data_IF_965611019106
#
_entry.id   IF_965611019106
#
_cell.length_a   1.000
_cell.length_b   1.000
_cell.length_c   1.000
_cell.angle_alpha   90.00
_cell.angle_beta   90.00
_cell.angle_gamma   90.00
#
_symmetry.space_group_name_H-M   'P 1'
#
loop_
_entity.id
_entity.type
_entity.pdbx_description
1 polymer ?
#
# COMPACT_ATOMS: atom_id res chain seq x y z
N UNK A 1 9.53 -0.08 -18.37
CA UNK A 1 9.76 0.07 -17.05
C UNK A 1 9.00 0.83 -16.17
N UNK A 2 8.91 -0.48 -15.29
CA UNK A 2 7.64 -0.39 -14.09
C UNK A 2 8.40 0.73 -12.99
N UNK A 3 8.22 1.81 -12.55
CA UNK A 3 8.32 2.61 -11.35
C UNK A 3 7.73 2.79 -9.99
N UNK A 4 8.72 2.41 -9.09
CA UNK A 4 7.67 2.71 -7.71
C UNK A 4 8.59 4.06 -7.08
N UNK A 5 7.26 5.02 -6.48
CA UNK A 5 7.89 6.20 -6.10
C UNK A 5 7.19 6.28 -4.63
N UNK A 6 7.90 6.73 -3.73
CA UNK A 6 7.80 6.73 -1.94
C UNK A 6 7.23 8.50 -2.32
N UNK A 7 5.82 8.61 -1.72
CA UNK A 7 5.95 9.65 -1.31
C UNK A 7 5.71 9.66 0.06
N UNK A 8 6.03 9.17 1.02
CA UNK A 8 5.99 9.06 2.53
C UNK A 8 4.64 8.52 3.15
N UNK A 9 4.99 8.39 4.72
CA UNK A 9 4.08 7.50 5.25
C UNK A 9 3.07 6.42 4.99
N UNK A 10 2.11 5.50 4.08
CA UNK A 10 1.87 4.81 3.69
C UNK A 10 1.61 5.45 1.99
N UNK A 11 1.51 6.39 1.44
CA UNK A 11 1.72 7.04 0.35
C UNK A 11 2.79 6.17 -0.64
N UNK A 12 2.59 5.96 -1.96
CA UNK A 12 2.82 5.59 -2.93
C UNK A 12 2.30 5.51 -4.15
N UNK A 13 3.60 5.39 -5.19
CA UNK A 13 2.93 5.26 -6.89
C UNK A 13 3.71 4.17 -7.14
N UNK A 14 3.24 3.72 -8.02
CA UNK A 14 3.64 2.25 -9.12
C UNK A 14 3.01 3.04 -10.64
N UNK A 15 3.71 3.33 -11.14
CA UNK A 15 3.49 3.98 -12.64
C UNK A 15 4.00 2.66 -13.83
N UNK A 16 3.40 2.16 -14.70
CA UNK A 16 3.66 1.17 -15.49
C UNK A 16 4.64 1.42 -16.91
N UNK A 17 4.21 2.84 -16.90
CA UNK A 17 4.51 3.67 -18.17
C UNK A 17 3.40 4.16 -18.62
N UNK A 18 2.42 3.28 -18.42
CA UNK A 18 1.04 3.54 -19.54
C UNK A 18 0.00 4.23 -18.19
N UNK A 19 0.01 3.31 -17.19
CA UNK A 19 -0.90 3.92 -16.18
C UNK A 19 -0.32 4.14 -14.84
N UNK A 20 -0.90 4.91 -13.82
CA UNK A 20 -0.13 4.99 -12.84
C UNK A 20 -1.25 5.39 -11.64
N UNK A 21 -1.10 4.09 -10.46
CA UNK A 21 -1.54 3.97 -8.84
C UNK A 21 -1.26 4.22 -8.30
N UNK A 22 -2.04 5.40 -7.68
CA UNK A 22 -1.62 5.84 -6.61
C UNK A 22 -2.47 5.06 -5.03
N UNK A 23 -1.52 5.05 -3.83
CA UNK A 23 -2.40 4.10 -2.50
C UNK A 23 -2.28 4.52 -1.59
N UNK A 24 -2.95 5.11 -0.98
CA UNK A 24 -3.33 5.36 0.30
C UNK A 24 -2.79 7.09 0.40
N UNK A 25 -3.25 7.62 -0.20
CA UNK A 25 -2.96 8.94 -0.37
C UNK A 25 -3.02 10.17 0.63
N UNK A 26 -2.34 9.69 1.67
CA UNK A 26 -2.21 11.05 2.88
C UNK A 26 -0.92 11.91 2.09
N UNK A 27 -1.21 12.83 2.14
CA UNK A 27 0.11 14.05 1.36
C UNK A 27 -0.50 15.37 2.76
N UNK A 28 -1.37 15.60 2.39
CA UNK A 28 -1.77 16.93 3.29
C UNK A 28 -1.82 16.91 4.84
N UNK A 29 -0.89 17.41 5.60
CA UNK A 29 -0.28 17.19 7.29
C UNK A 29 0.56 16.26 7.17
N UNK A 30 0.92 15.45 6.12
CA UNK A 30 1.83 14.60 6.39
C UNK A 30 3.53 15.33 6.22
N UNK A 31 4.28 15.34 7.50
CA UNK A 31 5.54 15.88 7.16
C UNK A 31 6.59 15.47 6.42
N UNK A 32 6.33 13.86 6.38
CA UNK A 32 7.46 13.03 5.13
C UNK A 32 6.89 13.29 3.64
N UNK A 33 5.36 13.91 3.88
CA UNK A 33 4.85 14.10 1.65
C UNK A 33 5.88 14.95 0.96
N UNK A 34 6.22 14.04 0.10
CA UNK A 34 6.92 14.71 -0.97
C UNK A 34 6.67 15.39 -2.16
N UNK A 35 5.37 15.34 -2.22
CA UNK A 35 4.54 15.58 -3.22
C UNK A 35 3.49 16.63 -2.71
N UNK A 36 2.61 17.67 -3.14
CA UNK A 36 1.68 18.39 -2.83
C UNK A 36 0.63 17.79 -3.80
N UNK A 37 -0.65 17.72 -2.43
CA UNK A 37 -2.02 16.39 -3.38
C UNK A 37 -2.42 16.95 -4.52
N UNK A 38 -2.27 18.70 -4.66
CA UNK A 38 -3.18 19.16 -5.56
C UNK A 38 -1.71 18.78 -7.06
N UNK A 39 -0.48 18.57 -7.15
CA UNK A 39 0.35 17.96 -8.29
C UNK A 39 0.37 16.60 -8.43
N UNK A 40 -0.45 15.89 -7.98
CA UNK A 40 0.08 14.27 -7.87
C UNK A 40 -1.01 13.93 -8.55
N UNK A 41 -0.56 12.82 -10.15
CA UNK A 41 -0.99 12.77 -11.34
C UNK A 41 -1.13 10.80 -10.98
N UNK A 42 -2.46 10.53 -11.16
CA UNK A 42 -3.03 8.89 -11.42
C UNK A 42 -4.26 8.91 -12.06
N UNK A 43 -4.17 7.30 -12.52
CA UNK A 43 -5.25 6.91 -13.12
C UNK A 43 -6.42 6.14 -12.31
N UNK A 44 -5.50 5.15 -11.21
CA UNK A 44 -6.15 4.42 -9.90
C UNK A 44 -5.82 5.30 -8.71
N UNK A 45 -6.34 5.23 -7.45
CA UNK A 45 -6.33 5.55 -6.39
C UNK A 45 -6.62 4.20 -5.42
N UNK A 46 -5.82 3.30 -4.90
CA UNK A 46 -6.21 2.23 -4.11
C UNK A 46 -6.09 2.43 -2.88
N UNK A 47 -7.15 2.33 -1.71
CA UNK A 47 -6.90 2.62 -0.32
C UNK A 47 -7.21 1.33 0.36
N UNK A 48 -6.68 1.42 1.14
CA UNK A 48 -6.52 0.13 2.19
C UNK A 48 -7.61 0.40 3.35
N UNK A 49 -8.24 1.16 3.82
CA UNK A 49 -9.09 1.71 4.63
C UNK A 49 -9.14 3.11 4.95
N UNK A 50 -9.78 3.54 5.81
CA UNK A 50 -10.54 4.95 6.24
C UNK A 50 -9.94 5.53 7.02
N UNK A 51 -8.77 5.27 7.44
CA UNK A 51 -8.01 6.11 8.91
C UNK A 51 -7.42 7.34 8.59
N UNK A 52 -7.45 8.40 8.54
CA UNK A 52 -6.92 9.61 7.87
C UNK A 52 -5.79 9.52 7.46
N UNK A 53 -4.70 8.63 7.62
CA UNK A 53 -3.82 8.78 7.04
C UNK A 53 -3.16 7.72 6.16
N UNK A 54 -4.25 7.32 5.59
CA UNK A 54 -4.97 6.38 4.54
C UNK A 54 -5.16 6.88 3.91
N UNK A 55 -6.75 7.23 3.87
CA UNK A 55 -7.98 8.00 3.02
C UNK A 55 -7.64 9.39 2.53
N UNK A 56 -6.31 10.47 3.42
CA UNK A 56 -6.25 11.60 2.85
C UNK A 56 -6.81 12.28 2.35
N UNK A 57 -5.78 12.59 1.29
CA UNK A 57 -6.06 13.58 0.34
C UNK A 57 -7.40 12.64 -1.43
N UNK A 58 -7.71 11.64 -0.68
CA UNK A 58 -8.14 10.60 -2.12
C UNK A 58 -9.54 11.28 -2.56
N UNK A 59 -10.55 11.90 -1.68
CA UNK A 59 -11.75 12.60 -2.67
C UNK A 59 -11.15 13.91 -3.17
N UNK A 60 -9.81 14.80 -3.23
CA UNK A 60 -9.56 15.94 -3.83
C UNK A 60 -8.83 15.54 -5.01
N UNK A 61 -8.02 14.64 -5.18
CA UNK A 61 -7.51 14.19 -5.70
C UNK A 61 -8.25 13.41 -7.21
N UNK A 62 -9.27 12.18 -6.42
CA UNK A 62 -10.20 11.56 -7.44
C UNK A 62 -11.05 12.97 -8.53
N UNK A 63 -11.70 13.63 -7.85
CA UNK A 63 -12.44 15.19 -8.46
C UNK A 63 -11.50 15.43 -9.16
N UNK A 64 -10.27 15.78 -8.97
CA UNK A 64 -9.54 16.54 -10.03
C UNK A 64 -8.74 15.53 -10.81
N UNK A 65 -8.16 14.14 -11.02
CA UNK A 65 -7.97 13.61 -11.81
C UNK A 65 -8.90 12.63 -13.02
N UNK A 66 -10.05 12.63 -12.12
CA UNK A 66 -11.02 11.14 -12.50
C UNK A 66 -10.45 9.92 -12.08
N UNK A 67 -9.49 9.83 -11.07
CA UNK A 67 -8.98 8.63 -11.31
C UNK A 67 -10.20 7.62 -10.61
N UNK A 68 -9.80 6.61 -11.32
CA UNK A 68 -10.63 5.37 -10.34
C UNK A 68 -10.57 4.92 -9.45
N UNK A 69 -11.71 5.18 -8.18
CA UNK A 69 -10.96 4.72 -6.95
C UNK A 69 -11.42 3.21 -6.46
N UNK A 70 -10.61 2.21 -6.14
CA UNK A 70 -10.84 1.10 -5.79
C UNK A 70 -10.67 0.96 -4.05
N UNK A 71 -11.53 0.51 -3.57
CA UNK A 71 -11.83 0.07 -2.26
C UNK A 71 -12.85 -0.58 -1.85
N UNK A 72 -13.33 -0.95 -0.15
CA UNK A 72 -14.46 -1.47 0.05
C UNK A 72 -15.57 -0.81 0.06
N UNK A 73 -16.41 -0.92 -0.40
CA UNK A 73 -18.25 0.02 -0.33
C UNK A 73 -18.29 0.82 0.88
N UNK A 74 -18.09 0.84 1.93
CA UNK A 74 -17.99 1.22 3.20
C UNK A 74 -16.89 2.54 3.13
N UNK A 75 -15.75 2.44 2.85
CA UNK A 75 -15.07 3.42 2.42
C UNK A 75 -14.97 4.23 0.81
N UNK A 76 -16.06 3.63 0.16
CA UNK A 76 -16.36 4.18 -1.35
C UNK A 76 -17.78 5.30 -0.78
N UNK A 77 -17.86 4.52 0.35
CA UNK A 77 -19.87 5.97 0.73
C UNK A 77 -19.21 6.89 1.54
N UNK A 78 -17.84 6.97 1.73
CA UNK A 78 -17.29 8.71 1.79
C UNK A 78 -17.16 9.43 1.23
N UNK A 79 -16.64 9.29 0.02
CA UNK A 79 -16.49 10.14 -1.36
C UNK A 79 -18.25 10.69 -1.41
N UNK A 80 -17.58 11.46 -2.10
CA UNK A 80 -19.48 12.66 -2.21
C UNK A 80 -19.29 12.20 -3.85
N UNK A 81 -20.39 11.93 -4.21
CA UNK A 81 -21.12 11.64 -5.68
C UNK A 81 -21.04 12.21 -7.06
N UNK A 82 -19.63 13.46 -6.44
CA UNK A 82 -19.25 13.96 -7.96
C UNK A 82 -18.42 12.73 -8.10
N UNK A 83 -17.43 12.40 -7.01
CA UNK A 83 -16.43 11.09 -7.37
C UNK A 83 -17.52 9.84 -7.97
N UNK A 84 -17.47 9.90 -9.27
CA UNK A 84 -18.39 8.04 -9.81
C UNK A 84 -17.56 7.42 -10.25
N UNK A 85 -16.40 7.66 -10.33
CA UNK A 85 -15.31 6.31 -11.24
C UNK A 85 -14.92 5.87 -9.96
N UNK A 86 -15.59 4.76 -9.70
CA UNK A 86 -15.56 3.63 -8.54
C UNK A 86 -15.24 2.29 -9.07
N UNK A 87 -14.82 1.39 -8.28
CA UNK A 87 -15.08 0.13 -8.84
C UNK A 87 -14.76 -0.43 -7.13
N UNK A 88 -16.14 -0.91 -6.42
CA UNK A 88 -16.60 -1.38 -5.11
C UNK A 88 -15.28 -3.02 -5.44
N UNK A 89 -15.04 -3.60 -4.31
CA UNK A 89 -14.15 -4.75 -3.78
C UNK A 89 -14.61 -4.82 -2.61
N UNK A 90 -14.30 -6.22 -2.26
CA UNK A 90 -14.48 -6.68 -0.95
C UNK A 90 -13.45 -7.95 -0.76
N UNK A 91 -13.21 -8.38 0.55
CA UNK A 91 -11.81 -9.32 0.65
C UNK A 91 -12.37 -10.49 0.05
N UNK A 92 -11.23 -11.08 -0.86
CA UNK A 92 -11.30 -12.15 -1.52
C UNK A 92 -11.71 -11.37 -2.90
N UNK A 93 -12.20 -10.89 -3.05
CA UNK A 93 -12.65 -10.18 -4.48
C UNK A 93 -11.48 -9.83 -5.74
N UNK A 94 -11.84 -10.21 -6.49
CA UNK A 94 -10.61 -10.13 -8.03
C UNK A 94 -11.07 -8.88 -8.59
N UNK A 95 -10.76 -7.92 -9.34
CA UNK A 95 -10.83 -7.06 -10.29
C UNK A 95 -9.75 -7.00 -11.35
N UNK A 96 -10.01 -7.01 -12.64
CA UNK A 96 -9.56 -6.78 -14.31
C UNK A 96 -9.29 -5.69 -14.53
N UNK A 97 -7.98 -5.04 -14.42
CA UNK A 97 -7.91 -3.55 -14.46
C UNK A 97 -7.01 -3.80 -16.30
N UNK A 98 -6.58 -2.83 -16.72
CA UNK A 98 -6.01 -2.77 -18.10
C UNK A 98 -4.44 -3.02 -17.78
N UNK A 99 -4.16 -2.45 -16.57
CA UNK A 99 -2.50 -2.62 -15.99
C UNK A 99 -2.32 -3.85 -15.52
N UNK A 100 -3.31 -4.87 -14.88
CA UNK A 100 -3.31 -5.87 -14.70
C UNK A 100 -4.44 -6.32 -13.94
N UNK A 101 -4.08 -7.51 -12.76
CA UNK A 101 -4.85 -7.97 -11.92
C UNK A 101 -4.94 -7.39 -10.64
N UNK A 102 -6.07 -6.91 -9.71
CA UNK A 102 -6.22 -6.38 -8.33
C UNK A 102 -6.65 -7.61 -7.65
N UNK A 103 -6.41 -8.38 -6.54
CA UNK A 103 -7.34 -9.37 -5.35
C UNK A 103 -6.79 -8.68 -4.16
N UNK A 104 -7.84 -8.32 -3.67
CA UNK A 104 -8.42 -7.65 -2.10
C UNK A 104 -8.03 -8.57 -1.01
N UNK A 105 -7.10 -8.14 -0.31
CA UNK A 105 -6.74 -9.76 0.41
C UNK A 105 -6.86 -9.33 1.92
N UNK A 106 -6.97 -10.07 2.97
CA UNK A 106 -7.56 -9.81 4.23
C UNK A 106 -6.07 -8.70 5.19
N UNK A 107 -6.58 -7.83 5.74
CA UNK A 107 -5.74 -7.04 6.58
C UNK A 107 -6.45 -7.10 8.00
N UNK A 108 -5.58 -7.30 9.00
CA UNK A 108 -6.15 -7.19 10.51
C UNK A 108 -5.68 -6.16 11.19
N UNK A 109 -6.51 -4.97 11.05
CA UNK A 109 -6.65 -4.03 11.45
C UNK A 109 -8.28 -3.01 11.36
N UNK A 110 -8.41 -1.75 12.16
CA UNK A 110 -9.55 -1.12 12.47
C UNK A 110 -9.34 -0.80 10.82
N UNK A 111 -10.61 -0.05 10.58
CA UNK A 111 -11.08 0.61 9.36
C UNK A 111 -11.35 2.23 9.27
N UNK A 112 -11.28 2.91 10.21
CA UNK A 112 -11.96 3.95 10.13
C UNK A 112 -13.19 4.82 9.54
N UNK A 113 -14.45 3.84 9.58
CA UNK A 113 -15.59 3.69 8.91
C UNK A 113 -16.74 2.56 9.49
N UNK A 114 -17.70 2.93 9.72
CA UNK A 114 -18.41 2.13 11.00
C UNK A 114 -19.14 0.49 9.13
N UNK A 115 -18.72 -0.52 9.87
CA UNK A 115 -18.79 -1.81 8.73
C UNK A 115 -17.81 -2.04 7.80
N UNK A 116 -16.62 -0.92 6.99
CA UNK A 116 -15.73 -0.85 6.67
C UNK A 116 -14.68 -2.52 7.24
N UNK A 117 -13.71 -2.64 6.56
CA UNK A 117 -13.05 -3.82 7.13
C UNK A 117 -11.82 -2.80 6.48
N UNK A 118 -10.33 -3.22 6.82
CA UNK A 118 -8.97 -2.82 6.32
C UNK A 118 -8.83 -3.90 5.12
N UNK A 119 -8.16 -3.61 4.53
CA UNK A 119 -7.18 -4.17 3.48
C UNK A 119 -5.87 -4.35 2.86
N UNK A 120 -5.20 -5.52 2.17
CA UNK A 120 -4.40 -5.30 1.75
C UNK A 120 -5.12 -5.85 0.16
N UNK A 121 -3.91 -5.41 -0.99
CA UNK A 121 -3.86 -6.06 -2.44
C UNK A 121 -2.93 -6.50 -2.83
N UNK A 122 -3.02 -7.42 -3.64
CA UNK A 122 -1.97 -8.64 -4.55
C UNK A 122 -2.10 -7.85 -5.73
N UNK A 123 -1.38 -7.57 -6.27
CA UNK A 123 -1.28 -7.11 -7.84
C UNK A 123 -0.56 -7.50 -8.64
N UNK A 124 -1.06 -8.17 -9.77
CA UNK A 124 -0.34 -8.77 -10.86
C UNK A 124 -0.63 -8.36 -12.08
N UNK A 125 0.31 -7.57 -12.06
CA UNK A 125 0.61 -7.07 -13.63
C UNK A 125 1.27 -7.63 -14.68
N UNK A 126 0.14 -7.71 -16.06
CA UNK A 126 0.28 -7.78 -17.48
C UNK A 126 1.63 -8.40 -17.81
N UNK A 127 2.37 -7.32 -17.96
CA UNK A 127 4.06 -7.39 -18.01
C UNK A 127 5.12 -7.08 -16.52
N UNK A 128 4.99 -7.29 -15.46
CA UNK A 128 5.88 -6.99 -14.39
C UNK A 128 5.85 -7.63 -13.27
N UNK A 129 6.07 -7.19 -12.59
CA UNK A 129 6.12 -8.64 -11.12
C UNK A 129 4.66 -8.56 -10.48
N UNK A 130 4.61 -9.63 -9.51
CA UNK A 130 3.25 -9.44 -8.70
C UNK A 130 4.26 -8.90 -7.51
N UNK A 131 3.48 -7.66 -6.80
CA UNK A 131 3.24 -6.51 -5.84
C UNK A 131 2.04 -7.32 -4.58
N UNK A 132 2.53 -6.95 -3.78
CA UNK A 132 1.73 -7.42 -2.61
C UNK A 132 1.95 -5.88 -1.49
N UNK A 133 0.94 -5.09 -1.27
CA UNK A 133 0.77 -4.35 -0.39
C UNK A 133 -0.36 -4.49 0.27
N UNK A 134 0.05 -4.72 1.88
CA UNK A 134 -0.26 -5.10 3.19
C UNK A 134 -1.62 -4.19 3.91
N UNK A 135 -1.43 -2.83 3.42
CA UNK A 135 -1.98 -1.49 4.21
C UNK A 135 -1.38 -1.93 5.64
N UNK A 136 -2.27 -1.03 6.71
CA UNK A 136 -2.36 -1.36 7.81
C UNK A 136 -2.27 -2.55 8.70
N UNK A 137 -1.91 -3.32 9.19
CA UNK A 137 -2.08 -4.67 9.44
C UNK A 137 -1.38 -5.39 10.75
N UNK A 138 -1.42 -6.12 11.87
CA UNK A 138 -0.95 -6.61 12.64
C UNK A 138 -0.38 -8.29 11.54
N UNK A 139 0.70 -8.69 12.22
CA UNK A 139 0.94 -10.16 11.63
C UNK A 139 -0.09 -11.04 11.84
N UNK A 140 0.03 -11.80 10.84
CA UNK A 140 -1.08 -13.27 11.04
C UNK A 140 -0.61 -14.24 9.79
N UNK A 141 -0.94 -15.63 10.79
CA UNK A 141 -1.00 -16.64 10.03
C UNK A 141 -1.11 -16.74 8.60
N UNK A 142 -2.17 -15.69 8.50
CA UNK A 142 -3.19 -16.20 6.62
C UNK A 142 -1.93 -15.87 5.89
N UNK A 143 -1.22 -14.77 6.03
CA UNK A 143 -0.31 -14.22 5.13
C UNK A 143 0.77 -15.23 4.56
N UNK A 144 0.76 -16.54 5.35
CA UNK A 144 1.32 -17.68 4.65
C UNK A 144 0.63 -18.19 3.16
N UNK A 145 -1.18 -17.74 3.49
CA UNK A 145 -1.77 -18.35 2.05
C UNK A 145 -1.17 -17.59 0.86
N UNK A 146 -1.22 -16.17 1.36
CA UNK A 146 -1.17 -15.09 0.20
C UNK A 146 0.42 -15.76 -0.86
N UNK A 147 1.57 -16.07 0.27
CA UNK A 147 2.57 -16.54 -0.16
C UNK A 147 2.84 -18.57 -0.88
N UNK A 148 1.59 -19.01 -0.72
CA UNK A 148 1.68 -20.33 -0.84
C UNK A 148 0.74 -19.72 -2.30
N UNK A 149 -0.05 -18.82 -2.66
CA UNK A 149 -0.57 -18.73 -4.10
C UNK A 149 -0.08 -17.76 -4.85
N UNK A 150 0.27 -17.02 -4.37
CA UNK A 150 1.02 -15.89 -4.93
C UNK A 150 3.11 -16.07 -5.33
N UNK A 151 3.29 -15.50 -6.08
CA UNK A 151 4.98 -15.88 -6.15
C UNK A 151 5.14 -14.04 -6.62
N UNK A 152 5.58 -13.76 -5.03
CA UNK A 152 4.91 -12.27 -4.72
C UNK A 152 6.64 -11.82 -5.27
N UNK A 153 6.91 -10.61 -5.91
CA UNK A 153 8.20 -10.38 -6.31
C UNK A 153 8.69 -8.76 -5.38
N UNK A 154 7.44 -8.44 -4.32
CA UNK A 154 8.08 -6.58 -3.85
C UNK A 154 6.25 -6.97 -2.96
N UNK A 155 7.11 -7.04 -1.75
CA UNK A 155 5.85 -7.20 -0.70
C UNK A 155 6.33 -5.70 0.35
N UNK A 156 5.36 -4.95 0.21
CA UNK A 156 5.52 -3.61 0.69
C UNK A 156 4.74 -3.65 2.10
N UNK A 157 5.16 -3.53 3.31
CA UNK A 157 4.85 -3.81 4.35
C UNK A 157 5.32 -2.75 5.89
N UNK A 158 4.76 -2.60 6.26
CA UNK A 158 4.61 -1.36 7.32
C UNK A 158 5.62 -1.79 8.72
N UNK A 159 6.45 -0.87 9.14
CA UNK A 159 7.77 -1.68 10.36
C UNK A 159 7.24 -0.93 11.80
N UNK A 160 6.16 0.22 11.74
CA UNK A 160 6.22 1.54 12.62
C UNK A 160 5.51 0.61 13.70
N UNK A 161 5.33 -0.28 14.08
CA UNK A 161 5.06 -1.06 15.51
C UNK A 161 4.17 -0.03 15.85
N UNK A 162 3.42 0.17 16.95
CA UNK A 162 2.17 0.65 17.96
C UNK A 162 0.65 0.47 16.98
N UNK A 163 0.77 0.64 15.76
CA UNK A 163 -0.44 0.48 15.29
C UNK A 163 -0.57 -0.84 13.84
N UNK A 164 0.55 -0.69 13.35
CA UNK A 164 0.76 -1.89 12.88
C UNK A 164 1.98 -2.95 13.20
N UNK A 165 2.49 -3.98 12.40
CA UNK A 165 3.55 -4.64 12.52
C UNK A 165 4.49 -3.55 12.96
N UNK A 166 5.75 -3.98 13.57
CA UNK A 166 7.05 -3.58 14.03
C UNK A 166 8.13 -4.32 13.35
N UNK A 167 9.77 -4.27 13.13
CA UNK A 167 10.50 -4.75 12.26
C UNK A 167 9.82 -6.13 12.80
N UNK A 168 10.44 -6.74 13.91
CA UNK A 168 10.03 -7.81 13.79
C UNK A 168 9.08 -8.64 13.72
N UNK A 169 7.63 -8.25 13.46
CA UNK A 169 6.67 -8.73 13.10
C UNK A 169 6.57 -8.73 11.39
N UNK A 170 7.13 -7.87 10.85
CA UNK A 170 7.12 -7.52 9.08
C UNK A 170 8.19 -8.21 8.85
N UNK A 171 9.68 -9.01 9.33
CA UNK A 171 10.17 -9.70 9.16
C UNK A 171 9.45 -11.22 8.88
N UNK A 172 9.03 -11.59 9.58
CA UNK A 172 8.35 -12.73 9.99
C UNK A 172 7.35 -12.52 8.46
N UNK A 173 6.41 -11.70 8.42
CA UNK A 173 5.48 -11.25 7.60
C UNK A 173 6.05 -11.57 6.25
N UNK A 174 7.00 -11.47 6.30
CA UNK A 174 8.16 -11.31 4.58
C UNK A 174 8.25 -12.92 4.65
N UNK A 175 9.06 -13.55 5.41
CA UNK A 175 8.73 -15.45 5.48
C UNK A 175 7.31 -15.75 4.88
N UNK A 176 6.54 -15.36 5.13
CA UNK A 176 5.49 -16.17 5.16
C UNK A 176 5.11 -15.63 4.01
N UNK A 177 4.76 -14.73 3.44
CA UNK A 177 4.64 -13.92 1.95
C UNK A 177 5.52 -14.85 1.11
N UNK A 178 7.20 -15.24 1.50
CA UNK A 178 8.01 -16.09 0.90
C UNK A 178 8.26 -14.67 -0.42
N UNK A 179 8.07 -13.03 -0.16
CA UNK A 179 8.30 -12.07 -0.87
C UNK A 179 9.78 -12.08 -1.32
N UNK A 180 9.99 -11.94 -2.53
CA UNK A 180 11.63 -11.68 -3.17
C UNK A 180 12.27 -10.68 -2.88
N UNK A 181 11.86 -9.46 -2.87
CA UNK A 181 12.15 -8.22 -1.96
C UNK A 181 10.93 -7.64 -1.11
N UNK A 182 11.62 -7.04 -0.33
CA UNK A 182 10.42 -6.43 0.72
C UNK A 182 10.74 -4.60 0.66
N UNK A 183 9.79 -3.93 0.51
CA UNK A 183 9.85 -2.40 0.25
C UNK A 183 9.16 -1.83 2.46
N UNK A 184 10.13 -1.30 2.98
CA UNK A 184 9.41 -0.94 4.16
C UNK A 184 8.64 0.51 3.64
N UNK A 185 7.78 0.28 5.01
CA UNK A 185 6.79 1.70 4.95
C UNK A 185 6.19 1.84 6.68
N UNK A 186 5.52 3.08 6.49
CA UNK A 186 4.59 3.29 7.39
C UNK A 186 5.81 3.65 8.86
N UNK A 187 6.58 4.50 8.99
CA UNK A 187 7.55 4.87 9.70
C UNK A 187 8.26 6.00 9.96
N UNK A 188 8.18 6.60 11.00
CA UNK A 188 9.18 7.77 11.41
C UNK A 188 8.10 9.30 10.88
N UNK A 189 6.61 8.93 10.29
CA UNK A 189 6.03 10.22 10.48
C UNK A 189 5.57 10.74 11.74
N UNK A 190 5.16 9.84 12.95
CA UNK A 190 5.29 10.67 13.63
C UNK A 190 6.35 9.22 15.02
N UNK A 191 6.71 10.04 16.55
CA UNK A 191 7.45 9.87 17.48
C UNK A 191 7.12 8.43 17.43
N UNK A 192 5.83 8.22 17.77
CA UNK A 192 5.27 6.85 18.39
C UNK A 192 5.41 5.91 17.64
N UNK A 193 5.87 5.98 16.05
CA UNK A 193 6.35 4.77 14.90
C UNK A 193 7.59 5.46 14.69
N UNK A 194 8.90 5.85 15.27
CA UNK A 194 9.98 5.75 15.15
C UNK A 194 10.96 4.59 14.90
N UNK A 195 11.45 4.47 14.18
CA UNK A 195 11.95 3.41 13.63
C UNK A 195 13.43 3.32 13.03
N UNK A 196 14.48 2.19 12.58
CA UNK A 196 15.73 2.47 12.32
C UNK A 196 15.02 1.64 10.92
N UNK A 197 15.09 2.10 9.41
CA UNK A 197 14.85 1.46 8.36
C UNK A 197 15.86 0.55 7.90
N UNK A 198 17.01 0.97 8.32
CA UNK A 198 18.57 0.12 7.98
C UNK A 198 18.80 -0.70 8.64
N UNK A 199 18.56 -0.57 10.19
CA UNK A 199 18.82 -1.55 11.09
C UNK A 199 17.94 -2.64 10.57
N UNK A 200 16.27 -2.67 10.46
CA UNK A 200 15.49 -3.31 9.70
C UNK A 200 15.72 -4.72 8.87
N UNK A 201 16.71 -3.36 7.53
CA UNK A 201 17.18 -3.94 6.18
C UNK A 201 18.62 -4.70 6.82
N UNK A 202 19.26 -4.75 7.68
CA UNK A 202 20.42 -5.20 8.32
C UNK A 202 19.84 -6.81 8.87
N UNK A 203 18.98 -6.31 9.92
CA UNK A 203 18.44 -7.83 10.15
C UNK A 203 17.94 -9.18 9.39
N UNK A 204 17.12 -8.07 8.25
CA UNK A 204 16.44 -8.90 7.18
C UNK A 204 17.45 -9.71 6.73
N UNK A 205 18.60 -8.73 6.03
CA UNK A 205 19.66 -9.52 5.00
C UNK A 205 20.69 -11.09 6.10
N UNK A 206 20.73 -10.51 6.94
CA UNK A 206 21.10 -11.49 8.09
C UNK A 206 20.44 -12.90 7.90
N UNK A 207 18.80 -12.66 7.81
CA UNK A 207 17.98 -13.99 7.63
C UNK A 207 17.93 -14.19 6.19
N UNK A 208 18.19 -13.82 4.75
CA UNK A 208 18.34 -14.01 3.88
C UNK A 208 16.85 -13.18 3.28
N UNK A 209 16.22 -12.32 3.79
CA UNK A 209 15.16 -11.54 2.98
C UNK A 209 15.78 -10.13 2.40
N UNK A 210 15.42 -10.40 1.11
CA UNK A 210 16.13 -8.49 0.26
C UNK A 210 15.23 -7.72 0.89
N UNK A 211 16.10 -6.19 1.22
CA UNK A 211 15.19 -5.07 1.55
C UNK A 211 15.41 -4.23 0.79
N UNK A 212 14.91 -3.49 0.11
CA UNK A 212 14.88 -2.50 -0.84
C UNK A 212 14.08 -1.17 0.22
N UNK A 213 14.96 -0.49 1.12
CA UNK A 213 14.23 0.89 2.13
C UNK A 213 14.36 1.91 0.62
N UNK A 214 13.56 2.52 0.62
CA UNK A 214 13.28 3.64 -0.77
C UNK A 214 12.57 4.85 0.48
N UNK A 215 13.37 5.86 0.45
CA UNK A 215 13.24 7.19 1.20
C UNK A 215 12.07 8.03 0.68
N UNK A 216 11.18 8.91 1.19
CA UNK A 216 10.52 9.80 0.75
C UNK A 216 11.13 10.37 -0.59
N UNK A 217 10.30 10.63 -1.59
CA UNK A 217 10.63 11.50 -2.71
C UNK A 217 11.70 10.73 -3.65
N UNK A 218 12.08 9.33 -3.21
CA UNK A 218 12.72 8.71 -4.53
C UNK A 218 12.05 7.04 -4.76
N UNK A 219 13.09 6.75 -6.12
CA UNK A 219 12.14 5.76 -6.81
C UNK A 219 13.11 4.36 -7.13
N UNK A 220 12.67 3.52 -7.37
CA UNK A 220 13.27 2.47 -8.09
C UNK A 220 12.47 1.99 -9.15
N UNK A 221 13.47 1.62 -9.95
CA UNK A 221 12.51 0.32 -11.02
C UNK A 221 11.77 -1.09 -10.16
N UNK A 222 10.85 -1.54 -10.61
CA UNK A 222 10.28 -2.93 -10.65
C UNK A 222 10.31 -4.08 -11.55
#
# INVERSE_FOLDING_TARGET
>A
MMKYTFFGHACFRIDTGNEKLLFDPFLTGNSEATIASDKVKCDYILLSHAHGDHFGDAVTIAQRTGAKVIAIPEVLGLFPKTVVNEQPMNLGGQYHADFGTVKMVVALHSAGVAGGVPCGFVIQFKAGPTVYYSGDTALFSDMKLFGELYDIDYAILPIGDNYTMGPDDALMAAKFLKAKHVIPLHYNTWPVIEQDPDAFKAAAEEQGIDVTVVHPGESIDL
#
